data_IF_375296544779
#
_entry.id   IF_375296544779
#
_cell.length_a   1.000
_cell.length_b   1.000
_cell.length_c   1.000
_cell.angle_alpha   90.00
_cell.angle_beta   90.00
_cell.angle_gamma   90.00
#
_symmetry.space_group_name_H-M   'P 1'
#
loop_
_entity.id
_entity.type
_entity.pdbx_description
1 polymer ?
#
# COMPACT_ATOMS: atom_id res chain seq x y z
N UNK A 1 -25.60 -70.54 -14.73
CA UNK A 1 -25.50 -69.66 -15.52
C UNK A 1 -26.74 -69.04 -16.11
N UNK A 2 -26.57 -67.49 -15.19
CA UNK A 2 -27.22 -66.00 -14.70
C UNK A 2 -26.99 -65.14 -13.91
N UNK A 3 -26.37 -64.38 -13.96
CA UNK A 3 -26.73 -63.06 -14.12
C UNK A 3 -25.46 -62.18 -13.80
N UNK A 4 -24.00 -61.48 -14.63
CA UNK A 4 -24.27 -60.06 -14.32
C UNK A 4 -25.15 -59.11 -14.05
N UNK A 5 -24.94 -58.10 -13.72
CA UNK A 5 -25.44 -56.76 -13.82
C UNK A 5 -26.01 -56.01 -12.59
N UNK A 6 -25.01 -54.93 -12.65
CA UNK A 6 -25.15 -53.30 -12.00
C UNK A 6 -24.56 -53.47 -10.55
N UNK A 7 -23.93 -52.74 -9.95
CA UNK A 7 -23.61 -51.41 -9.53
C UNK A 7 -22.17 -50.82 -9.61
N UNK A 8 -22.01 -50.15 -10.76
CA UNK A 8 -21.49 -48.85 -11.26
C UNK A 8 -22.09 -47.81 -11.54
N UNK A 9 -22.63 -46.86 -10.88
CA UNK A 9 -23.46 -45.98 -10.71
C UNK A 9 -24.15 -44.72 -9.70
N UNK A 10 -22.51 -44.64 -8.85
CA UNK A 10 -22.85 -43.54 -8.03
C UNK A 10 -21.40 -42.49 -7.60
N UNK A 11 -20.72 -43.00 -8.56
CA UNK A 11 -19.14 -42.04 -8.60
C UNK A 11 -19.15 -40.85 -9.57
N UNK A 12 -20.27 -41.10 -10.33
CA UNK A 12 -20.10 -40.38 -11.57
C UNK A 12 -20.91 -38.96 -11.92
N UNK A 13 -21.88 -38.71 -10.65
CA UNK A 13 -22.59 -37.55 -10.19
C UNK A 13 -22.05 -36.41 -9.35
N UNK A 14 -20.79 -37.03 -8.47
CA UNK A 14 -20.45 -36.08 -7.26
C UNK A 14 -19.07 -35.47 -7.83
N UNK A 15 -18.52 -35.56 -9.39
CA UNK A 15 -17.46 -35.62 -9.75
C UNK A 15 -17.99 -34.59 -10.81
N UNK A 16 -19.17 -34.40 -11.47
CA UNK A 16 -19.13 -33.32 -11.96
C UNK A 16 -19.31 -32.30 -11.43
N UNK A 17 -20.98 -32.25 -10.64
CA UNK A 17 -21.00 -31.10 -9.88
C UNK A 17 -19.82 -30.28 -9.16
N UNK A 18 -18.60 -31.38 -8.50
CA UNK A 18 -17.37 -30.22 -7.98
C UNK A 18 -16.75 -30.10 -9.23
N UNK A 19 -16.79 -30.17 -10.36
CA UNK A 19 -15.90 -30.13 -11.35
C UNK A 19 -16.99 -28.60 -12.07
N UNK A 20 -18.08 -28.51 -11.40
CA UNK A 20 -18.73 -26.92 -12.49
C UNK A 20 -18.47 -25.91 -11.26
N UNK A 21 -18.68 -26.21 -9.98
CA UNK A 21 -18.43 -25.82 -8.80
C UNK A 21 -16.78 -24.93 -8.75
N UNK A 22 -15.88 -25.75 -9.05
CA UNK A 22 -14.50 -25.05 -8.83
C UNK A 22 -14.45 -24.44 -10.63
N UNK A 23 -15.42 -24.65 -11.62
CA UNK A 23 -15.13 -23.85 -12.88
C UNK A 23 -15.99 -22.81 -13.00
N UNK A 24 -17.11 -22.38 -12.06
CA UNK A 24 -17.65 -21.05 -11.69
C UNK A 24 -17.20 -20.15 -11.01
N UNK A 25 -15.82 -20.15 -10.49
CA UNK A 25 -15.36 -19.77 -9.88
C UNK A 25 -14.17 -19.06 -10.35
N UNK A 26 -13.49 -19.31 -11.72
CA UNK A 26 -12.74 -18.95 -12.86
C UNK A 26 -13.14 -18.61 -13.79
N UNK A 27 -13.21 -16.97 -14.01
CA UNK A 27 -13.05 -16.59 -14.96
C UNK A 27 -12.82 -16.89 -16.10
N UNK A 28 -12.99 -17.06 -17.60
CA UNK A 28 -12.17 -17.92 -18.25
C UNK A 28 -10.91 -16.46 -18.61
N UNK A 29 -9.71 -17.05 -18.95
CA UNK A 29 -8.39 -16.14 -19.11
C UNK A 29 -8.96 -14.95 -20.16
N UNK A 30 -8.36 -13.79 -19.90
CA UNK A 30 -8.71 -12.64 -20.02
C UNK A 30 -9.98 -12.02 -20.35
N UNK A 31 -11.02 -12.81 -19.41
CA UNK A 31 -12.39 -12.05 -19.52
C UNK A 31 -12.76 -10.30 -19.29
N UNK A 32 -11.40 -10.51 -18.00
CA UNK A 32 -11.39 -8.67 -17.86
C UNK A 32 -10.15 -7.70 -18.58
N UNK A 33 -9.45 -8.51 -19.68
CA UNK A 33 -8.42 -7.84 -20.67
C UNK A 33 -8.89 -6.94 -20.66
N UNK A 34 -9.90 -6.40 -21.87
CA UNK A 34 -10.18 -5.18 -22.30
C UNK A 34 -10.76 -3.93 -21.80
N UNK A 35 -11.29 -4.51 -20.60
CA UNK A 35 -12.31 -3.42 -19.25
C UNK A 35 -10.93 -2.73 -18.61
N UNK A 36 -9.94 -3.82 -18.25
CA UNK A 36 -8.73 -3.71 -17.37
C UNK A 36 -7.82 -2.85 -18.53
N UNK A 37 -7.81 -3.06 -19.68
CA UNK A 37 -6.77 -2.17 -20.39
C UNK A 37 -7.73 -0.92 -20.38
N UNK A 38 -8.45 -0.83 -21.16
CA UNK A 38 -9.26 0.11 -20.85
C UNK A 38 -9.58 1.41 -19.80
N UNK A 39 -9.42 1.20 -18.49
CA UNK A 39 -9.29 1.85 -17.54
C UNK A 39 -7.91 1.91 -17.23
N UNK A 40 -6.73 1.47 -17.61
CA UNK A 40 -5.09 1.44 -17.88
C UNK A 40 -4.61 2.81 -18.56
N UNK A 41 -5.55 3.25 -19.88
CA UNK A 41 -5.69 4.29 -20.52
C UNK A 41 -6.70 5.06 -20.87
N UNK A 42 -7.17 4.95 -19.30
CA UNK A 42 -8.49 6.09 -18.78
C UNK A 42 -9.86 6.41 -19.55
N UNK A 43 -9.72 5.64 -20.52
CA UNK A 43 -11.18 4.95 -21.14
C UNK A 43 -12.20 4.58 -20.28
N UNK A 44 -12.27 5.46 -19.64
CA UNK A 44 -12.99 4.75 -18.26
C UNK A 44 -14.66 4.40 -18.27
N UNK A 45 -15.40 5.10 -19.53
CA UNK A 45 -16.84 4.84 -20.32
C UNK A 45 -17.14 3.79 -20.77
N UNK A 46 -15.71 3.36 -21.59
CA UNK A 46 -15.61 2.00 -22.67
C UNK A 46 -15.25 0.41 -21.40
N UNK A 47 -14.75 1.52 -20.51
CA UNK A 47 -14.12 -0.06 -19.14
C UNK A 47 -15.98 -0.18 -18.56
N UNK A 48 -16.55 1.04 -18.31
CA UNK A 48 -17.87 0.72 -17.62
C UNK A 48 -18.87 -0.14 -18.80
N UNK A 49 -18.80 0.38 -19.74
CA UNK A 49 -19.69 -0.69 -21.03
C UNK A 49 -19.52 -2.50 -20.75
N UNK A 50 -18.43 -2.43 -21.43
CA UNK A 50 -17.66 -4.00 -20.73
C UNK A 50 -18.02 -4.55 -19.67
N UNK A 51 -17.93 -4.01 -18.56
CA UNK A 51 -18.19 -4.42 -16.93
C UNK A 51 -19.74 -4.97 -16.84
N UNK A 52 -20.13 -3.77 -17.27
CA UNK A 52 -21.30 -4.10 -17.35
C UNK A 52 -21.97 -5.32 -17.87
N UNK A 53 -21.74 -5.52 -19.26
CA UNK A 53 -22.06 -6.76 -19.81
C UNK A 53 -21.25 -7.75 -18.85
N UNK A 54 -19.80 -8.04 -18.20
CA UNK A 54 -19.88 -8.66 -17.44
C UNK A 54 -20.28 -9.10 -16.39
N UNK A 55 -20.45 -8.31 -15.84
CA UNK A 55 -21.71 -8.21 -14.42
C UNK A 55 -23.23 -8.93 -14.77
N UNK A 56 -23.41 -8.90 -16.01
CA UNK A 56 -24.57 -9.70 -16.67
C UNK A 56 -24.10 -11.28 -16.76
N UNK A 57 -23.44 -11.93 -17.21
CA UNK A 57 -22.85 -12.87 -17.67
C UNK A 57 -21.92 -13.79 -16.66
N UNK A 58 -21.52 -12.78 -15.41
CA UNK A 58 -20.57 -13.51 -14.06
C UNK A 58 -21.29 -12.57 -12.94
N UNK A 59 -22.38 -12.95 -12.58
CA UNK A 59 -22.94 -11.87 -11.83
C UNK A 59 -22.08 -12.04 -10.09
N UNK A 60 -21.61 -13.31 -10.11
CA UNK A 60 -21.10 -14.30 -9.26
C UNK A 60 -19.83 -13.90 -8.63
N UNK A 61 -19.29 -13.03 -9.78
CA UNK A 61 -17.42 -13.17 -9.24
C UNK A 61 -17.16 -12.02 -9.12
N UNK A 62 -16.01 -12.02 -7.50
CA UNK A 62 -16.15 -11.12 -6.86
C UNK A 62 -14.86 -9.99 -8.11
N UNK A 63 -14.32 -10.97 -8.50
CA UNK A 63 -13.48 -10.24 -9.77
C UNK A 63 -13.58 -9.11 -10.62
N UNK A 64 -14.99 -9.66 -11.06
CA UNK A 64 -15.78 -8.53 -11.97
C UNK A 64 -16.41 -7.55 -11.24
N UNK A 65 -16.86 -7.72 -9.81
CA UNK A 65 -17.55 -6.71 -9.01
C UNK A 65 -16.54 -5.69 -8.60
N UNK A 66 -14.93 -6.08 -8.54
CA UNK A 66 -14.09 -5.51 -7.96
C UNK A 66 -13.42 -4.50 -8.96
N UNK A 67 -13.51 -5.16 -10.05
CA UNK A 67 -13.16 -3.87 -11.41
C UNK A 67 -14.22 -3.08 -11.57
N UNK A 68 -15.53 -3.80 -11.92
CA UNK A 68 -16.73 -2.87 -11.91
C UNK A 68 -16.54 -1.58 -10.94
N UNK A 69 -15.92 -1.99 -9.42
CA UNK A 69 -15.75 -1.17 -8.47
C UNK A 69 -14.05 0.29 -8.64
N UNK A 70 -13.51 -0.32 -9.49
CA UNK A 70 -12.45 0.42 -10.25
C UNK A 70 -12.78 1.42 -11.28
N UNK A 71 -13.73 0.85 -12.02
CA UNK A 71 -14.24 1.59 -13.00
C UNK A 71 -14.97 2.60 -12.57
N UNK A 72 -15.86 2.64 -11.58
CA UNK A 72 -16.81 3.80 -10.87
C UNK A 72 -16.23 4.44 -10.39
N UNK A 73 -14.99 4.43 -9.21
CA UNK A 73 -14.54 5.10 -8.65
C UNK A 73 -13.28 5.73 -9.67
N UNK A 74 -12.91 5.39 -10.71
CA UNK A 74 -12.01 6.42 -11.80
C UNK A 74 -13.31 7.11 -12.54
N UNK A 75 -14.37 6.66 -13.12
CA UNK A 75 -15.81 7.74 -13.01
C UNK A 75 -15.62 9.09 -12.16
N UNK A 76 -15.11 8.82 -10.81
CA UNK A 76 -15.39 9.44 -9.88
C UNK A 76 -16.66 9.33 -8.72
N UNK A 77 -17.59 8.06 -9.19
CA UNK A 77 -18.69 7.94 -8.11
C UNK A 77 -18.29 7.07 -7.66
N UNK A 78 -18.05 7.57 -5.82
CA UNK A 78 -17.47 6.59 -5.06
C UNK A 78 -18.69 5.78 -4.55
N UNK A 79 -20.00 6.27 -4.80
CA UNK A 79 -21.22 5.61 -4.20
C UNK A 79 -21.17 4.07 -4.72
N UNK A 80 -21.51 4.25 -6.23
CA UNK A 80 -21.48 2.88 -7.01
C UNK A 80 -20.03 2.42 -6.75
N UNK A 81 -19.03 2.56 -6.50
CA UNK A 81 -17.85 2.08 -6.65
C UNK A 81 -17.58 1.28 -5.48
N UNK A 82 -18.18 1.70 -4.01
CA UNK A 82 -18.23 0.86 -2.44
C UNK A 82 -19.29 -0.06 -2.89
N UNK A 83 -20.18 -0.12 -3.60
CA UNK A 83 -21.99 -0.87 -3.50
C UNK A 83 -20.73 -2.23 -4.26
N UNK A 84 -20.14 -2.23 -5.16
CA UNK A 84 -19.57 -3.26 -6.14
C UNK A 84 -18.76 -3.92 -5.49
N UNK A 85 -18.10 -2.66 -5.14
CA UNK A 85 -17.03 -3.95 -4.05
C UNK A 85 -17.44 -4.41 -2.64
N UNK A 86 -18.25 -4.07 -1.85
CA UNK A 86 -19.29 -4.80 -0.70
C UNK A 86 -20.26 -5.74 -1.57
N UNK A 87 -20.52 -6.30 -2.83
CA UNK A 87 -21.05 -6.82 -3.75
C UNK A 87 -19.86 -8.11 -3.61
N UNK A 88 -19.02 -7.70 -3.96
CA UNK A 88 -17.26 -8.55 -4.36
C UNK A 88 -17.26 -9.26 -3.20
N UNK A 89 -16.55 -8.68 -1.92
CA UNK A 89 -16.35 -8.66 -0.59
C UNK A 89 -17.74 -9.98 -0.16
N UNK A 90 -19.02 -9.76 -0.47
CA UNK A 90 -19.96 -11.03 0.15
C UNK A 90 -19.96 -12.16 -0.69
N UNK A 91 -19.28 -11.93 -1.76
CA UNK A 91 -19.02 -13.30 -2.51
C UNK A 91 -17.94 -13.71 -2.36
N UNK A 92 -16.64 -13.16 -1.51
CA UNK A 92 -15.74 -13.36 -1.47
C UNK A 92 -14.76 -12.50 -0.14
N UNK A 93 -15.27 -12.96 1.15
CA UNK A 93 -15.15 -12.11 2.53
C UNK A 93 -13.72 -12.18 2.23
N UNK A 94 -12.63 -12.91 2.26
CA UNK A 94 -11.35 -13.05 2.23
C UNK A 94 -10.87 -12.60 1.27
N UNK A 95 -11.33 -11.45 0.41
CA UNK A 95 -10.05 -10.96 -0.88
C UNK A 95 -9.66 -10.02 -0.73
N UNK A 96 -8.30 -10.04 -0.62
CA UNK A 96 -7.35 -8.78 -0.08
C UNK A 96 -7.30 -7.68 -0.90
N UNK A 97 -7.57 -7.89 -1.87
CA UNK A 97 -7.62 -6.79 -3.16
C UNK A 97 -9.34 -6.35 -2.98
N UNK A 98 -10.03 -6.42 -3.00
CA UNK A 98 -11.39 -6.04 -2.35
C UNK A 98 -11.66 -5.08 -1.05
N UNK A 99 -10.40 -5.52 -0.08
CA UNK A 99 -10.40 -5.42 1.29
C UNK A 99 -9.77 -4.04 1.05
N UNK A 100 -8.61 -4.12 0.45
CA UNK A 100 -7.76 -3.10 0.06
C UNK A 100 -8.41 -1.39 -0.73
N UNK A 101 -9.14 -2.35 -1.80
CA UNK A 101 -10.44 -1.60 -2.34
C UNK A 101 -11.20 -0.55 -1.56
N UNK A 102 -11.67 -1.42 -0.60
CA UNK A 102 -12.55 -0.53 0.23
C UNK A 102 -11.90 0.25 1.15
N UNK A 103 -10.27 -0.15 1.54
CA UNK A 103 -9.56 0.79 2.59
C UNK A 103 -9.52 2.01 1.58
N UNK A 104 -8.89 2.03 0.47
CA UNK A 104 -8.78 2.97 -0.45
C UNK A 104 -9.89 4.25 -0.33
N UNK A 105 -10.73 3.42 -0.59
CA UNK A 105 -11.94 4.31 -0.66
C UNK A 105 -12.47 5.21 0.30
N UNK A 106 -12.22 4.40 1.36
CA UNK A 106 -12.27 5.02 3.24
C UNK A 106 -11.20 5.98 3.18
N UNK A 107 -10.10 5.78 2.98
CA UNK A 107 -8.89 6.40 2.94
C UNK A 107 -9.26 8.09 1.75
N UNK A 108 -9.57 7.86 0.86
CA UNK A 108 -10.00 9.18 -0.31
C UNK A 108 -11.06 10.38 0.18
N UNK A 109 -12.14 9.32 1.45
CA UNK A 109 -13.40 10.02 1.75
C UNK A 109 -12.65 10.61 3.10
N UNK A 110 -11.80 9.97 3.23
CA UNK A 110 -10.92 10.69 5.09
C UNK A 110 -11.38 10.13 6.50
N UNK A 111 -12.26 8.76 5.81
CA UNK A 111 -12.30 8.02 7.42
C UNK A 111 -10.99 6.95 7.29
N UNK A 112 -10.14 7.76 7.72
CA UNK A 112 -8.82 7.04 7.73
C UNK A 112 -8.74 5.76 8.98
N UNK A 113 -9.69 5.84 10.12
CA UNK A 113 -10.06 4.79 10.90
C UNK A 113 -10.60 3.45 10.55
N UNK A 114 -11.78 3.41 9.30
CA UNK A 114 -12.18 2.75 8.37
C UNK A 114 -10.86 2.11 7.29
N UNK A 115 -10.20 3.06 6.59
CA UNK A 115 -9.34 2.82 5.79
C UNK A 115 -8.13 1.78 6.56
N UNK A 116 -8.24 1.85 7.73
CA UNK A 116 -7.22 1.10 8.53
C UNK A 116 -7.63 -0.27 8.97
N UNK A 117 -9.15 -0.33 9.52
CA UNK A 117 -9.83 -1.47 9.45
C UNK A 117 -9.37 -2.39 7.91
N UNK A 118 -9.68 -1.96 7.04
CA UNK A 118 -10.09 -2.62 6.20
C UNK A 118 -8.28 -3.14 5.48
N UNK A 119 -7.34 -2.49 5.57
CA UNK A 119 -6.40 -2.61 5.67
C UNK A 119 -5.66 -3.47 6.47
N UNK A 120 -5.97 -3.41 7.81
CA UNK A 120 -5.50 -4.31 8.82
C UNK A 120 -6.19 -5.56 8.36
N UNK A 121 -7.56 -6.06 8.03
CA UNK A 121 -8.22 -7.13 7.65
C UNK A 121 -7.30 -7.84 6.24
N UNK A 122 -7.24 -6.84 5.44
CA UNK A 122 -6.03 -7.30 4.36
C UNK A 122 -5.01 -8.35 4.38
N UNK A 123 -4.07 -7.80 5.32
CA UNK A 123 -3.13 -8.40 6.14
C UNK A 123 -3.35 -9.43 6.84
N UNK A 124 -4.64 -9.66 7.96
CA UNK A 124 -5.01 -10.62 8.34
C UNK A 124 -4.96 -12.16 7.40
N UNK A 125 -5.57 -11.71 6.33
CA UNK A 125 -5.89 -12.91 5.35
C UNK A 125 -4.52 -12.96 4.53
N UNK A 126 -3.72 -12.16 4.15
CA UNK A 126 -2.43 -12.08 3.04
C UNK A 126 -1.13 -11.44 4.17
N UNK A 127 -0.84 -11.82 4.87
CA UNK A 127 0.03 -11.04 5.81
C UNK A 127 1.59 -10.97 5.06
N UNK A 128 1.75 -11.51 3.82
CA UNK A 128 2.50 -11.41 2.83
C UNK A 128 2.56 -10.13 1.95
N UNK A 129 1.49 -9.42 1.75
CA UNK A 129 0.91 -8.31 1.01
C UNK A 129 1.67 -7.39 1.14
N UNK A 130 2.46 -6.98 0.44
CA UNK A 130 3.74 -5.70 1.01
C UNK A 130 2.28 -4.38 0.89
N UNK A 131 1.96 -4.23 -0.63
CA UNK A 131 1.11 -3.04 -0.74
C UNK A 131 -0.06 -2.71 0.08
N UNK A 132 -0.41 -4.10 1.02
CA UNK A 132 -1.33 -3.69 2.05
C UNK A 132 -1.27 -3.17 3.24
N UNK A 133 0.84 -3.84 3.43
CA UNK A 133 1.30 -2.95 5.32
C UNK A 133 1.58 -1.51 4.73
N UNK A 134 2.20 -1.30 3.19
CA UNK A 134 1.94 0.29 3.17
C UNK A 134 0.93 1.06 3.23
N UNK A 135 -0.50 0.51 2.37
CA UNK A 135 -1.21 1.36 2.35
C UNK A 135 -1.81 1.90 3.40
N UNK A 136 -1.94 0.56 4.86
CA UNK A 136 -1.74 0.64 6.53
C UNK A 136 -0.86 1.55 6.86
N UNK A 137 0.35 1.75 6.54
CA UNK A 137 1.29 2.45 7.00
C UNK A 137 0.54 4.32 6.89
N UNK A 138 0.51 4.04 5.64
CA UNK A 138 0.13 5.61 4.95
C UNK A 138 -1.04 6.38 5.82
N UNK A 139 -2.18 5.06 5.72
CA UNK A 139 -3.46 5.67 6.55
C UNK A 139 -3.18 6.45 7.98
N UNK A 140 -1.99 5.56 8.91
CA UNK A 140 -1.63 5.80 10.02
C UNK A 140 -1.05 6.79 10.41
N UNK A 141 -0.11 7.53 9.14
CA UNK A 141 0.87 8.66 9.09
C UNK A 141 -0.09 9.77 9.20
N UNK A 142 -1.02 9.35 7.80
CA UNK A 142 -2.33 10.55 7.95
C UNK A 142 -2.94 10.81 9.48
N UNK A 143 -3.29 9.72 10.48
CA UNK A 143 -3.76 9.77 11.57
C UNK A 143 -3.05 10.52 12.46
N UNK A 144 -1.39 10.78 11.67
CA UNK A 144 -0.32 11.10 12.95
C UNK A 144 0.18 9.92 14.23
N UNK A 145 -0.32 8.70 13.87
CA UNK A 145 -0.11 7.45 14.44
C UNK A 145 1.27 7.02 14.60
N UNK A 146 2.29 7.82 14.27
CA UNK A 146 3.03 7.05 13.94
C UNK A 146 3.97 5.69 14.85
N UNK A 147 3.78 5.27 15.74
CA UNK A 147 4.23 3.94 16.31
C UNK A 147 3.21 2.86 15.20
N UNK A 148 2.21 3.40 15.19
CA UNK A 148 0.88 2.18 14.46
C UNK A 148 1.54 2.06 13.29
N UNK A 149 2.21 3.63 12.24
CA UNK A 149 3.15 3.66 11.16
C UNK A 149 3.95 2.90 11.19
N UNK A 150 4.59 3.05 12.03
CA UNK A 150 6.45 2.52 11.89
C UNK A 150 6.03 0.63 12.17
N UNK A 151 5.02 0.02 12.93
CA UNK A 151 5.01 -1.45 12.67
C UNK A 151 4.23 -2.14 11.29
N UNK A 152 3.73 -0.95 10.75
CA UNK A 152 3.37 -1.79 8.98
C UNK A 152 4.49 -1.59 8.31
N UNK A 153 5.53 -0.18 8.24
CA UNK A 153 6.83 0.47 7.38
C UNK A 153 7.95 -1.17 8.17
N UNK A 154 8.04 -1.55 9.18
CA UNK A 154 9.38 -2.68 9.45
C UNK A 154 8.86 -3.54 8.59
N UNK A 155 7.29 -4.11 8.50
CA UNK A 155 6.92 -5.01 8.03
C UNK A 155 6.91 -5.11 5.95
N UNK A 156 6.44 -4.05 6.07
CA UNK A 156 6.77 -3.32 4.33
C UNK A 156 8.81 -3.86 3.91
N UNK A 157 9.24 -3.21 4.36
CA UNK A 157 10.75 -2.88 4.71
C UNK A 157 10.83 -4.30 4.52
N UNK A 158 11.14 -5.48 5.56
CA UNK A 158 11.18 -7.14 5.02
C UNK A 158 10.24 -7.48 3.91
N UNK A 159 9.41 -7.13 3.57
CA UNK A 159 8.57 -8.07 2.56
C UNK A 159 9.19 -7.48 0.93
N UNK A 160 9.66 -6.02 0.84
CA UNK A 160 10.03 -5.58 -0.23
C UNK A 160 11.98 -5.58 -0.15
N UNK A 161 12.17 -6.28 0.68
CA UNK A 161 13.98 -6.39 0.58
C UNK A 161 14.68 -6.34 -0.66
N UNK A 162 14.62 -7.58 -1.63
CA UNK A 162 15.13 -7.59 -2.97
C UNK A 162 14.55 -6.60 -3.79
N UNK A 163 13.62 -5.66 -3.89
CA UNK A 163 13.26 -4.36 -4.24
C UNK A 163 13.95 -3.00 -3.99
N UNK A 164 15.13 -2.50 -4.32
CA UNK A 164 16.10 -1.77 -4.43
C UNK A 164 15.24 -0.39 -3.75
N UNK A 165 14.82 -0.33 -4.98
CA UNK A 165 13.88 1.11 -4.91
C UNK A 165 12.82 1.36 -3.99
N UNK A 166 11.62 0.11 -4.13
CA UNK A 166 10.82 -0.26 -2.55
C UNK A 166 11.47 -0.11 -1.50
N UNK A 167 13.17 -0.73 -1.07
CA UNK A 167 13.18 -0.39 -0.04
C UNK A 167 14.03 0.40 0.66
N UNK A 168 14.17 1.28 -0.43
CA UNK A 168 15.22 2.64 -0.28
C UNK A 168 13.88 3.86 0.46
N UNK A 169 12.85 3.73 -0.64
CA UNK A 169 11.82 4.70 -0.38
C UNK A 169 11.12 4.07 1.30
N UNK A 170 10.99 2.96 1.07
CA UNK A 170 10.30 2.54 2.46
C UNK A 170 11.71 2.47 3.53
N UNK A 171 13.27 2.85 3.88
CA UNK A 171 13.45 3.16 4.95
C UNK A 171 13.67 4.78 4.78
N UNK A 172 14.03 5.51 4.00
CA UNK A 172 13.18 6.69 3.89
C UNK A 172 12.05 7.30 5.03
N UNK A 173 10.67 6.44 4.23
CA UNK A 173 9.43 6.93 5.54
C UNK A 173 10.11 6.09 6.76
N UNK A 174 10.33 5.35 7.01
CA UNK A 174 10.53 4.78 8.30
C UNK A 174 11.02 5.31 9.18
N UNK A 175 12.50 6.01 9.05
CA UNK A 175 13.28 6.56 9.16
C UNK A 175 12.98 8.05 10.11
N UNK A 176 11.98 8.41 8.93
CA UNK A 176 11.27 9.80 9.09
C UNK A 176 10.12 9.71 10.56
N UNK A 177 9.39 8.57 10.02
CA UNK A 177 8.44 8.39 11.51
C UNK A 177 8.83 7.86 12.81
N UNK A 178 10.02 7.09 12.70
CA UNK A 178 10.81 7.03 14.07
C UNK A 178 11.17 8.23 14.73
N UNK A 179 11.61 9.20 13.64
CA UNK A 179 12.10 10.86 14.34
C UNK A 179 10.93 11.57 14.71
N UNK A 180 9.34 11.14 14.42
CA UNK A 180 8.33 11.56 14.82
C UNK A 180 7.91 10.84 16.23
N UNK A 181 8.08 9.79 15.97
CA UNK A 181 8.00 8.90 17.11
C UNK A 181 8.76 9.16 18.73
N UNK A 182 10.15 10.06 18.62
CA UNK A 182 11.32 10.50 19.50
C UNK A 182 12.03 9.55 19.23
N UNK A 183 11.85 8.30 18.85
CA UNK A 183 13.00 7.25 18.33
C UNK A 183 14.24 7.83 17.72
N UNK A 184 14.90 8.73 17.85
CA UNK A 184 16.26 9.56 17.86
C UNK A 184 16.52 8.50 16.72
N UNK A 185 17.44 7.11 17.90
CA UNK A 185 18.43 6.24 17.49
C UNK A 185 17.99 5.47 16.55
N UNK A 186 17.03 5.00 16.98
CA UNK A 186 16.63 4.75 15.21
C UNK A 186 16.27 4.78 14.06
N UNK A 187 15.94 6.16 14.40
CA UNK A 187 15.44 7.02 12.77
C UNK A 187 17.47 7.41 12.39
N UNK A 188 18.43 7.36 13.17
CA UNK A 188 19.61 7.17 12.59
C UNK A 188 20.41 6.34 12.13
N UNK A 189 19.81 4.85 12.22
CA UNK A 189 20.35 3.97 11.98
C UNK A 189 19.66 3.60 10.32
N UNK A 190 18.16 3.87 10.89
CA UNK A 190 17.57 3.48 9.71
C UNK A 190 17.61 4.28 8.25
N UNK A 191 17.59 5.92 8.14
CA UNK A 191 18.34 6.79 7.84
C UNK A 191 19.40 6.66 7.11
N UNK A 192 20.77 6.47 7.63
CA UNK A 192 21.94 6.04 7.39
C UNK A 192 21.82 4.71 6.06
N UNK A 193 20.86 3.75 6.36
CA UNK A 193 20.64 2.60 5.74
C UNK A 193 20.09 3.27 4.24
N UNK A 194 19.28 4.19 4.13
CA UNK A 194 18.56 4.51 3.26
C UNK A 194 19.70 5.04 2.69
N UNK A 195 20.11 5.87 3.22
CA UNK A 195 21.56 6.86 2.22
C UNK A 195 22.38 5.72 1.75
N UNK A 196 22.62 4.66 2.31
CA UNK A 196 23.79 3.99 2.06
C UNK A 196 23.44 3.34 0.66
N UNK A 197 21.93 3.76 0.10
CA UNK A 197 21.44 2.75 -0.72
C UNK A 197 21.13 3.77 -1.73
N UNK A 198 20.18 5.03 -1.25
CA UNK A 198 20.18 6.30 -2.30
C UNK A 198 21.27 7.31 -1.71
N UNK A 199 22.52 7.52 -2.00
CA UNK A 199 23.04 8.60 -1.15
C UNK A 199 23.10 10.13 -1.45
N UNK A 200 21.52 10.26 -2.54
CA UNK A 200 20.75 11.82 -2.77
C UNK A 200 19.57 11.77 -2.67
N UNK A 201 19.38 11.07 -2.03
CA UNK A 201 17.89 11.41 -1.30
C UNK A 201 18.17 12.40 -0.37
N UNK A 202 17.81 13.41 -0.69
CA UNK A 202 17.19 14.68 0.07
C UNK A 202 16.91 14.32 1.25
N UNK A 203 15.40 14.01 1.54
CA UNK A 203 15.07 13.89 2.41
C UNK A 203 15.28 13.11 3.40
N UNK A 204 15.85 11.77 3.43
CA UNK A 204 16.80 11.02 4.21
C UNK A 204 17.96 11.79 5.01
N UNK A 205 18.29 12.52 4.06
CA UNK A 205 19.44 13.70 4.82
C UNK A 205 19.02 14.69 5.61
N UNK A 206 17.80 15.44 5.21
CA UNK A 206 16.54 16.40 6.44
C UNK A 206 16.75 15.29 7.55
N UNK A 207 16.17 13.85 7.74
CA UNK A 207 15.56 13.07 8.61
C UNK A 207 16.79 13.07 9.45
N UNK A 208 18.05 12.69 8.96
CA UNK A 208 19.20 12.55 9.62
C UNK A 208 20.01 13.77 10.16
N UNK A 209 19.53 14.93 9.70
CA UNK A 209 20.21 15.70 10.61
C UNK A 209 19.47 16.49 11.49
N UNK A 210 18.37 16.10 11.56
CA UNK A 210 16.97 16.55 12.28
C UNK A 210 17.48 15.17 13.69
N UNK A 211 17.21 14.05 13.15
CA UNK A 211 17.36 13.52 14.23
C UNK A 211 18.62 13.57 15.11
N UNK A 212 19.88 13.91 14.89
CA UNK A 212 21.47 14.46 15.19
C UNK A 212 20.88 16.03 16.12
N UNK A 213 20.23 16.38 15.42
CA UNK A 213 20.19 17.94 15.83
C UNK A 213 20.30 18.58 17.03
N UNK A 214 19.84 17.12 18.29
CA UNK A 214 19.50 17.84 19.63
C UNK A 214 20.38 17.09 20.78
N UNK A 215 21.60 16.79 19.46
CA UNK A 215 22.77 16.11 20.32
C UNK A 215 24.32 16.82 20.16
N UNK A 216 25.03 17.99 20.93
CA UNK A 216 25.15 18.87 20.57
C UNK A 216 26.97 18.13 20.11
N UNK A 217 27.05 17.32 20.98
CA UNK A 217 28.47 15.91 20.09
C UNK A 217 28.42 15.59 18.61
N UNK A 218 26.94 15.83 18.23
CA UNK A 218 26.86 15.19 16.51
C UNK A 218 26.62 16.82 15.76
N UNK A 219 26.59 17.78 16.04
CA UNK A 219 25.94 18.95 15.71
C UNK A 219 26.82 19.56 13.80
N UNK A 220 28.07 18.73 13.99
CA UNK A 220 28.60 18.32 13.00
C UNK A 220 28.26 17.41 11.94
N UNK A 221 27.68 16.60 12.16
CA UNK A 221 27.03 15.35 11.11
C UNK A 221 25.78 16.14 11.05
N UNK A 222 25.05 16.41 11.94
CA UNK A 222 23.59 17.30 11.68
C UNK A 222 23.80 18.52 10.43
N UNK A 223 24.66 18.99 10.62
CA UNK A 223 24.89 20.25 9.82
C UNK A 223 25.37 19.92 8.29
N UNK A 224 26.60 18.88 8.59
CA UNK A 224 26.79 17.89 6.98
C UNK A 224 25.64 17.65 6.53
N UNK A 225 24.48 16.86 6.65
CA UNK A 225 23.44 16.28 6.21
C UNK A 225 22.49 17.38 6.13
N UNK A 226 22.12 18.62 6.94
CA UNK A 226 21.24 19.81 6.64
C UNK A 226 21.83 20.38 5.38
N UNK A 227 23.15 20.44 4.95
CA UNK A 227 23.95 21.13 4.09
C UNK A 227 23.62 20.55 2.91
N UNK A 228 23.79 18.71 2.91
CA UNK A 228 23.33 18.19 2.16
C UNK A 228 21.97 18.20 1.34
N UNK A 229 21.26 18.44 2.24
CA UNK A 229 19.51 17.94 2.07
C UNK A 229 19.49 19.41 1.46
N UNK A 230 19.84 20.67 1.73
CA UNK A 230 19.67 22.21 1.38
C UNK A 230 20.23 22.04 -0.30
N UNK A 231 21.37 21.14 -0.66
CA UNK A 231 21.79 21.37 -1.90
C UNK A 231 21.20 20.19 -3.13
N UNK A 232 20.42 19.48 -2.25
CA UNK A 232 19.91 18.45 -3.26
C UNK A 232 18.42 19.05 -3.25
N UNK A 233 17.68 19.90 -2.62
CA UNK A 233 16.61 20.72 -2.56
C UNK A 233 16.89 21.55 -1.79
N UNK A 234 17.15 23.07 -2.09
CA UNK A 234 16.59 24.10 -1.64
C UNK A 234 15.48 24.57 -1.02
N UNK A 235 14.23 23.92 -1.37
CA UNK A 235 13.07 24.54 -0.91
C UNK A 235 12.66 24.09 0.33
N UNK A 236 13.88 23.61 1.35
CA UNK A 236 13.09 23.12 2.44
C UNK A 236 13.82 24.22 3.53
N UNK A 237 12.71 24.93 3.60
CA UNK A 237 12.93 26.39 5.09
C UNK A 237 13.45 25.65 6.27
N UNK A 238 12.52 24.49 6.58
CA UNK A 238 13.31 23.99 8.00
C UNK A 238 14.65 23.62 8.29
N UNK A 239 14.70 23.17 7.00
CA UNK A 239 16.56 22.53 7.14
C UNK A 239 17.49 23.50 7.02
N UNK A 240 16.99 25.04 6.90
CA UNK A 240 18.04 26.09 6.72
C UNK A 240 17.58 26.69 8.19
N UNK A 241 16.48 26.54 8.73
CA UNK A 241 15.97 26.76 10.30
C UNK A 241 17.01 25.98 11.28
N UNK A 242 16.62 24.68 11.24
CA UNK A 242 17.57 23.83 11.84
C UNK A 242 19.28 23.98 11.97
N UNK A 243 19.76 24.32 10.33
CA UNK A 243 21.36 24.65 10.65
C UNK A 243 21.37 25.91 11.22
N UNK A 244 20.57 27.03 10.94
CA UNK A 244 20.96 28.34 11.85
C UNK A 244 21.15 27.87 13.36
N UNK A 245 20.03 27.49 13.90
CA UNK A 245 19.89 26.99 15.01
C UNK A 245 21.23 26.43 15.82
N UNK A 246 21.91 25.12 15.38
CA UNK A 246 23.17 24.60 15.36
C UNK A 246 24.53 25.85 15.18
N UNK A 247 24.18 26.50 14.23
CA UNK A 247 25.41 27.27 13.96
C UNK A 247 25.40 28.44 15.41
N UNK A 248 24.25 28.95 15.16
CA UNK A 248 24.07 29.24 16.45
C UNK A 248 24.70 29.22 18.10
N UNK A 249 23.86 27.88 18.31
CA UNK A 249 24.33 26.99 19.36
C UNK A 249 25.94 26.96 19.18
N UNK A 250 27.09 26.09 17.79
CA UNK A 250 28.22 26.84 17.96
C UNK A 250 28.94 28.02 18.04
N UNK A 251 28.00 29.12 18.02
CA UNK A 251 28.41 30.25 17.99
C UNK A 251 29.46 30.95 16.76
N UNK A 252 28.66 30.65 16.35
CA UNK A 252 28.75 30.42 14.38
C UNK A 252 27.97 31.23 13.47
N UNK A 253 28.10 32.95 13.98
CA UNK A 253 26.55 33.91 13.79
C UNK A 253 26.93 34.36 12.73
N UNK A 254 27.98 34.00 11.85
CA UNK A 254 28.07 34.56 10.54
C UNK A 254 28.08 33.89 9.28
N UNK A 255 27.44 32.56 9.60
CA UNK A 255 27.21 31.44 8.71
C UNK A 255 26.10 31.18 8.23
#
# INVERSE_FOLDING_TARGET
>A
MRSLIVSALTLSVISVFMAEAVAAHQLPRGVLLEARTALAEGRVDAALVELESLVERFPDSPWVALWYGHAWRAKGDPLAAIDQYLRGLKLQPDNPELLMAIGDLQRDAGDLVRATDYYTRAIGVAPSLAIAHRKAAAAEIERLRHGAAIGHLESYVKLVGDDIEALSEALNVLGIEQYLNEDHDGAIATLEKALSIDPNNSMAHFGLGMSLSDRSAEYDRALLHLRRSIELDSTNPTAHYIAGRILTAQGHLEE
#
